data_IF_952457685876
#
_entry.id   IF_952457685876
#
_cell.length_a   1.000
_cell.length_b   1.000
_cell.length_c   1.000
_cell.angle_alpha   90.00
_cell.angle_beta   90.00
_cell.angle_gamma   90.00
#
_symmetry.space_group_name_H-M   'P 1'
#
loop_
_entity.id
_entity.type
_entity.pdbx_description
1 polymer ?
#
# COMPACT_ATOMS: atom_id res chain seq x y z
N UNK A 1 11.30 113.80 24.14
CA UNK A 1 10.29 113.25 23.13
C UNK A 1 10.66 112.05 22.68
N UNK A 2 9.93 110.72 22.02
CA UNK A 2 9.75 109.89 21.63
C UNK A 2 11.18 108.69 21.92
N UNK A 3 10.69 107.62 22.62
CA UNK A 3 10.56 106.21 22.20
C UNK A 3 10.21 105.10 23.20
N UNK A 4 9.30 104.70 23.16
CA UNK A 4 8.61 103.24 22.70
C UNK A 4 9.17 101.76 22.82
N UNK A 5 8.30 101.20 24.14
CA UNK A 5 8.62 99.86 24.66
C UNK A 5 8.51 98.70 23.30
N UNK A 6 9.66 98.23 22.91
CA UNK A 6 9.37 96.53 22.38
C UNK A 6 9.84 95.68 23.23
N UNK A 7 9.33 95.01 24.54
CA UNK A 7 9.47 93.82 25.29
C UNK A 7 8.83 93.38 25.80
N UNK A 8 7.54 92.92 24.64
CA UNK A 8 6.54 92.03 25.00
C UNK A 8 5.73 91.32 24.58
N UNK A 9 6.23 90.90 23.41
CA UNK A 9 5.26 89.95 22.46
C UNK A 9 6.46 88.62 21.47
N UNK A 10 6.98 87.89 22.02
CA UNK A 10 7.71 87.26 22.03
C UNK A 10 7.67 85.50 23.08
N UNK A 11 6.66 85.07 23.49
CA UNK A 11 6.21 83.94 23.78
C UNK A 11 5.09 83.61 23.58
N UNK A 12 4.08 84.66 23.37
CA UNK A 12 2.48 84.31 23.13
C UNK A 12 2.20 83.22 21.82
N UNK A 13 3.02 83.13 20.50
CA UNK A 13 2.89 82.40 19.54
C UNK A 13 3.63 81.25 19.22
N UNK A 14 4.44 81.12 20.24
CA UNK A 14 5.28 79.35 20.14
C UNK A 14 4.63 78.30 20.66
N UNK A 15 3.69 78.73 21.74
CA UNK A 15 3.05 77.48 22.46
C UNK A 15 1.82 76.84 21.51
N UNK A 16 1.16 78.26 21.39
CA UNK A 16 0.18 77.26 20.16
C UNK A 16 0.69 76.55 19.17
N UNK A 17 1.98 76.69 18.36
CA UNK A 17 2.49 75.94 17.44
C UNK A 17 2.61 74.78 17.49
N UNK A 18 3.70 74.78 18.88
CA UNK A 18 4.01 73.34 19.65
C UNK A 18 2.89 72.28 19.79
N UNK A 19 1.81 73.33 20.74
CA UNK A 19 0.62 72.21 20.85
C UNK A 19 -0.12 71.45 19.79
N UNK A 20 -0.16 72.30 18.80
CA UNK A 20 -0.58 71.87 17.29
C UNK A 20 -0.11 70.92 16.40
N UNK A 21 1.29 71.25 16.69
CA UNK A 21 2.29 69.85 16.23
C UNK A 21 2.30 69.01 17.04
N UNK A 22 2.33 68.81 18.05
CA UNK A 22 1.92 67.68 19.23
C UNK A 22 0.84 67.15 18.61
N UNK A 23 -0.74 67.70 18.58
CA UNK A 23 -1.49 67.46 18.80
C UNK A 23 -2.02 66.47 17.29
N UNK A 24 -1.23 67.35 16.15
CA UNK A 24 -1.23 66.47 15.09
C UNK A 24 -0.31 65.16 15.05
N UNK A 25 0.85 65.48 15.91
CA UNK A 25 1.23 64.42 15.81
C UNK A 25 1.04 62.99 16.37
N UNK A 26 0.20 63.19 17.43
CA UNK A 26 -0.69 62.59 18.54
C UNK A 26 -1.68 61.99 17.69
N UNK A 27 -2.22 62.82 16.71
CA UNK A 27 -3.61 62.21 15.84
C UNK A 27 -3.19 61.37 14.76
N UNK A 28 -1.68 61.63 14.10
CA UNK A 28 -1.16 60.68 12.51
C UNK A 28 -1.01 59.39 13.53
N UNK A 29 -0.40 59.79 14.87
CA UNK A 29 0.26 58.05 15.80
C UNK A 29 -1.86 57.58 16.27
N UNK A 30 -2.42 58.25 16.36
CA UNK A 30 -3.41 57.85 16.75
C UNK A 30 -4.51 56.91 15.49
N UNK A 31 -4.73 57.78 14.47
CA UNK A 31 -4.96 57.24 12.90
C UNK A 31 -3.99 55.83 12.57
N UNK A 32 -2.04 55.92 12.83
CA UNK A 32 -1.11 54.93 12.19
C UNK A 32 -1.77 53.36 12.71
N UNK A 33 -2.24 53.92 14.05
CA UNK A 33 -2.80 53.05 15.18
C UNK A 33 -4.22 52.18 14.63
N UNK A 34 -5.08 53.18 14.21
CA UNK A 34 -6.54 52.56 14.07
C UNK A 34 -5.88 52.18 12.72
N UNK A 35 -5.59 52.50 11.70
CA UNK A 35 -4.65 51.71 10.72
C UNK A 35 -4.21 50.60 10.62
N UNK A 36 -3.56 50.02 11.55
CA UNK A 36 -2.83 49.01 12.16
C UNK A 36 -4.17 48.37 12.96
N UNK A 37 -5.08 48.22 13.38
CA UNK A 37 -5.85 47.75 13.88
C UNK A 37 -7.06 47.35 12.67
N UNK A 38 -7.57 48.31 11.63
CA UNK A 38 -8.15 47.79 10.68
C UNK A 38 -7.31 46.97 10.14
N UNK A 39 -5.93 46.86 9.52
CA UNK A 39 -5.47 45.79 8.55
C UNK A 39 -5.36 44.78 9.19
N UNK A 40 -4.81 44.93 10.73
CA UNK A 40 -5.17 43.70 11.87
C UNK A 40 -6.50 43.22 12.03
N UNK A 41 -7.47 43.87 11.56
CA UNK A 41 -9.18 43.31 11.88
C UNK A 41 -9.69 42.61 10.40
N UNK A 42 -9.18 43.42 9.09
CA UNK A 42 -9.60 42.77 7.88
C UNK A 42 -8.62 41.54 7.70
N UNK A 43 -7.47 41.72 8.47
CA UNK A 43 -6.79 40.28 8.06
C UNK A 43 -7.07 39.54 9.12
N UNK A 44 -8.14 39.31 10.73
CA UNK A 44 -9.10 38.67 11.24
C UNK A 44 -9.78 38.11 10.46
N UNK A 45 -10.04 39.45 9.65
CA UNK A 45 -11.65 38.63 9.16
C UNK A 45 -11.87 37.92 7.83
N UNK A 46 -9.95 38.35 7.34
CA UNK A 46 -10.41 37.59 5.96
C UNK A 46 -9.12 36.42 6.39
N UNK A 47 -8.69 36.20 7.55
CA UNK A 47 -8.40 35.21 8.06
C UNK A 47 -9.29 34.04 7.51
N UNK A 48 -8.15 32.93 7.10
CA UNK A 48 -9.06 31.59 6.84
C UNK A 48 -9.59 30.96 8.24
N UNK A 49 -10.86 30.35 8.05
CA UNK A 49 -11.53 29.58 9.58
C UNK A 49 -10.41 29.26 10.70
N UNK A 50 -10.66 29.72 11.59
CA UNK A 50 -9.56 29.55 12.60
C UNK A 50 -9.37 27.84 12.67
N UNK A 51 -8.27 27.78 12.97
CA UNK A 51 -7.67 26.31 13.07
C UNK A 51 -8.60 25.35 13.86
N UNK A 52 -9.80 24.78 12.74
CA UNK A 52 -10.83 23.70 13.64
C UNK A 52 -10.89 24.31 15.31
N UNK A 53 -11.73 24.48 15.52
CA UNK A 53 -12.49 24.04 16.76
C UNK A 53 -12.69 22.44 16.70
N UNK A 54 -11.46 22.15 18.22
CA UNK A 54 -11.13 20.93 17.93
C UNK A 54 -12.24 19.78 18.02
N UNK A 55 -12.43 19.48 16.25
CA UNK A 55 -13.19 18.31 15.83
C UNK A 55 -12.94 17.29 17.10
N UNK A 56 -13.33 16.86 18.59
CA UNK A 56 -13.27 15.93 19.15
C UNK A 56 -13.76 15.24 18.47
N UNK A 57 -12.77 14.30 17.58
CA UNK A 57 -13.80 12.72 17.38
C UNK A 57 -14.47 12.47 18.00
N UNK A 58 -16.01 11.97 17.70
CA UNK A 58 -16.62 11.51 18.48
C UNK A 58 -16.14 10.03 18.87
N UNK A 59 -15.25 10.33 19.85
CA UNK A 59 -14.65 9.46 20.45
C UNK A 59 -15.12 8.55 21.49
N UNK A 60 -16.68 7.97 21.01
CA UNK A 60 -16.55 6.81 22.09
C UNK A 60 -15.30 6.43 22.65
N UNK A 61 -15.43 6.66 23.96
CA UNK A 61 -14.67 6.01 25.00
C UNK A 61 -14.98 4.78 25.40
N UNK A 62 -14.77 3.47 24.66
CA UNK A 62 -15.20 2.30 25.00
C UNK A 62 -14.14 1.68 23.97
N UNK A 63 -13.08 1.05 24.59
CA UNK A 63 -12.73 0.16 24.73
C UNK A 63 -13.29 -1.65 24.56
N UNK A 64 -14.28 -1.57 24.03
CA UNK A 64 -15.42 -2.60 23.77
C UNK A 64 -14.32 -3.65 23.02
N UNK A 65 -13.96 -4.97 23.06
CA UNK A 65 -13.55 -5.49 22.05
C UNK A 65 -14.13 -5.82 20.74
N UNK A 66 -13.17 -4.90 19.69
CA UNK A 66 -14.25 -4.39 18.40
C UNK A 66 -14.19 -5.93 17.69
N UNK A 67 -15.75 -6.66 17.79
CA UNK A 67 -15.87 -7.45 16.68
C UNK A 67 -15.65 -6.69 15.23
N UNK A 68 -15.04 -7.23 14.34
CA UNK A 68 -14.79 -6.46 13.27
C UNK A 68 -16.76 -6.25 12.70
N UNK A 69 -16.91 -4.98 12.28
CA UNK A 69 -18.20 -4.97 12.06
C UNK A 69 -18.19 -5.36 10.65
N UNK A 70 -19.36 -6.13 10.32
CA UNK A 70 -19.87 -6.47 9.17
C UNK A 70 -20.47 -5.88 8.26
N UNK A 71 -20.17 -5.67 6.92
CA UNK A 71 -21.38 -4.82 5.62
C UNK A 71 -22.65 -5.60 6.08
N UNK A 72 -23.62 -4.64 6.26
CA UNK A 72 -25.16 -4.93 6.47
C UNK A 72 -25.45 -5.96 5.60
N UNK A 73 -26.72 -6.37 5.48
CA UNK A 73 -27.15 -7.40 4.09
C UNK A 73 -27.52 -6.91 3.11
N UNK A 74 -27.55 -5.39 3.47
CA UNK A 74 -28.53 -5.01 2.12
C UNK A 74 -26.91 -4.52 1.47
N UNK A 75 -25.96 -3.98 2.00
CA UNK A 75 -24.46 -3.79 1.19
C UNK A 75 -24.12 -4.73 0.63
N UNK A 76 -24.06 -5.94 1.33
CA UNK A 76 -23.30 -6.93 1.13
C UNK A 76 -23.53 -7.79 -0.39
N UNK A 77 -24.35 -7.27 -1.28
CA UNK A 77 -24.30 -7.80 -3.23
C UNK A 77 -23.25 -6.78 -3.20
N UNK A 78 -23.48 -5.10 -3.23
CA UNK A 78 -22.23 -4.54 -3.88
C UNK A 78 -20.96 -4.82 -2.92
N UNK A 79 -20.98 -5.12 -2.14
CA UNK A 79 -19.58 -5.63 -0.95
C UNK A 79 -18.79 -6.44 -1.96
N UNK A 80 -19.50 -7.83 -2.12
CA UNK A 80 -20.01 -9.04 -3.18
C UNK A 80 -18.89 -8.46 -4.43
N UNK A 81 -19.64 -7.55 -4.85
CA UNK A 81 -19.38 -7.51 -6.73
C UNK A 81 -18.00 -6.63 -6.30
N UNK A 82 -18.05 -5.67 -5.32
CA UNK A 82 -16.36 -4.91 -5.41
C UNK A 82 -15.05 -6.06 -5.17
N UNK A 83 -15.56 -7.01 -4.00
CA UNK A 83 -14.60 -7.81 -4.30
C UNK A 83 -14.26 -8.44 -4.95
N UNK A 84 -15.23 -9.27 -5.92
CA UNK A 84 -15.35 -9.94 -7.14
C UNK A 84 -14.52 -9.31 -7.98
N UNK A 85 -14.76 -7.66 -8.35
CA UNK A 85 -13.76 -6.98 -9.20
C UNK A 85 -12.26 -7.08 -9.23
N UNK A 86 -11.83 -7.19 -8.01
CA UNK A 86 -10.67 -7.91 -7.51
C UNK A 86 -10.35 -9.19 -7.83
N UNK A 87 -10.82 -9.97 -6.81
CA UNK A 87 -10.51 -11.76 -6.81
C UNK A 87 -11.08 -12.41 -7.83
N UNK A 88 -12.15 -12.10 -8.23
CA UNK A 88 -13.10 -13.14 -8.74
C UNK A 88 -12.53 -13.40 -10.23
N UNK A 89 -12.53 -15.04 -10.54
CA UNK A 89 -12.30 -15.60 -11.97
C UNK A 89 -13.52 -16.12 -12.99
N UNK A 90 -13.98 -15.81 -14.04
CA UNK A 90 -15.00 -16.12 -14.86
C UNK A 90 -14.43 -17.03 -15.79
N UNK A 91 -14.39 -18.05 -15.84
CA UNK A 91 -13.94 -19.51 -16.71
C UNK A 91 -14.65 -19.99 -17.48
N UNK A 92 -14.46 -20.55 -18.58
CA UNK A 92 -15.00 -21.37 -19.54
C UNK A 92 -14.37 -22.20 -20.08
N UNK A 93 -13.84 -23.65 -19.47
CA UNK A 93 -13.47 -24.72 -19.84
C UNK A 93 -14.05 -26.07 -20.58
N UNK A 94 -13.13 -26.82 -21.25
CA UNK A 94 -12.92 -27.81 -22.14
C UNK A 94 -12.31 -28.87 -21.57
N UNK A 95 -13.18 -29.85 -21.25
CA UNK A 95 -12.50 -31.07 -20.82
C UNK A 95 -12.96 -32.43 -21.70
N UNK A 96 -11.82 -33.11 -21.72
CA UNK A 96 -11.90 -34.06 -23.22
C UNK A 96 -13.09 -35.01 -22.36
N UNK A 97 -13.43 -35.48 -23.37
CA UNK A 97 -14.29 -36.80 -22.35
C UNK A 97 -15.24 -37.75 -23.81
N UNK A 98 -14.78 -38.54 -23.81
CA UNK A 98 -15.16 -40.05 -25.06
C UNK A 98 -16.47 -40.08 -25.04
N UNK A 99 -17.18 -40.36 -25.90
CA UNK A 99 -18.61 -40.23 -26.38
C UNK A 99 -19.35 -38.95 -26.81
N UNK A 100 -18.46 -37.90 -26.10
CA UNK A 100 -19.01 -36.67 -26.73
C UNK A 100 -19.34 -36.58 -27.70
N UNK A 101 -20.02 -36.04 -28.24
CA UNK A 101 -20.26 -35.29 -29.95
C UNK A 101 -19.19 -34.50 -30.51
N UNK A 102 -18.67 -33.70 -29.94
CA UNK A 102 -17.18 -33.14 -30.32
C UNK A 102 -16.10 -33.46 -29.60
N UNK A 103 -15.98 -34.26 -28.38
CA UNK A 103 -15.37 -35.08 -27.73
C UNK A 103 -14.68 -34.19 -26.68
N UNK A 104 -15.39 -33.10 -26.02
CA UNK A 104 -15.45 -32.31 -25.16
C UNK A 104 -17.05 -31.90 -24.04
N UNK A 105 -16.87 -32.00 -23.19
CA UNK A 105 -17.57 -31.22 -22.14
C UNK A 105 -17.12 -29.83 -21.60
N UNK A 106 -18.31 -28.82 -22.07
CA UNK A 106 -17.93 -27.52 -21.73
C UNK A 106 -18.08 -27.45 -20.39
N UNK A 107 -17.34 -26.55 -19.67
CA UNK A 107 -17.95 -26.46 -18.05
C UNK A 107 -17.73 -24.62 -17.94
N UNK A 108 -18.69 -24.17 -17.03
CA UNK A 108 -18.45 -22.96 -17.09
C UNK A 108 -17.91 -23.25 -15.49
N UNK A 109 -17.20 -21.80 -15.25
CA UNK A 109 -16.65 -21.71 -13.56
C UNK A 109 -16.46 -20.56 -13.07
N UNK A 110 -17.11 -19.96 -12.18
CA UNK A 110 -17.08 -18.90 -10.98
C UNK A 110 -15.95 -18.81 -9.99
N UNK A 111 -15.35 -18.41 -9.84
CA UNK A 111 -14.58 -19.18 -8.43
C UNK A 111 -14.07 -17.21 -7.90
N UNK A 112 -13.65 -17.95 -6.47
CA UNK A 112 -12.77 -16.61 -5.93
C UNK A 112 -11.40 -17.56 -4.84
N UNK A 113 -10.41 -17.42 -4.99
CA UNK A 113 -9.35 -17.80 -4.12
C UNK A 113 -8.25 -17.02 -3.67
N UNK A 114 -7.94 -17.10 -2.11
CA UNK A 114 -7.66 -16.17 -1.37
C UNK A 114 -6.75 -17.32 -0.66
N UNK A 115 -5.89 -16.51 -0.23
CA UNK A 115 -4.84 -17.01 1.29
C UNK A 115 -6.03 -17.77 2.03
N UNK A 116 -5.55 -18.64 2.96
CA UNK A 116 -6.55 -19.54 4.19
C UNK A 116 -6.37 -19.14 4.82
N UNK A 117 -6.15 -17.99 5.52
CA UNK A 117 -6.00 -16.92 6.58
C UNK A 117 -7.79 -16.20 6.26
N UNK A 118 -8.17 -15.82 5.07
CA UNK A 118 -9.46 -15.50 4.71
C UNK A 118 -10.61 -16.03 4.56
N UNK A 119 -10.61 -17.74 5.33
CA UNK A 119 -11.58 -18.68 5.10
C UNK A 119 -13.14 -18.35 5.50
N UNK A 120 -13.07 -17.62 6.53
CA UNK A 120 -14.27 -16.88 7.11
C UNK A 120 -15.15 -16.06 6.10
N UNK A 121 -14.44 -15.22 5.62
CA UNK A 121 -14.93 -14.45 4.24
C UNK A 121 -15.43 -15.13 3.09
N UNK A 122 -14.82 -16.26 2.77
CA UNK A 122 -14.98 -17.52 1.72
C UNK A 122 -16.48 -17.84 1.99
N UNK A 123 -16.74 -18.48 3.06
CA UNK A 123 -17.44 -19.12 4.06
C UNK A 123 -19.05 -17.94 3.59
N UNK A 124 -18.64 -16.47 4.08
CA UNK A 124 -19.46 -15.74 4.39
C UNK A 124 -20.02 -15.42 2.35
N UNK A 125 -19.31 -15.28 1.65
CA UNK A 125 -19.26 -15.12 0.25
C UNK A 125 -20.30 -16.24 -0.07
N UNK A 126 -19.97 -17.97 0.09
CA UNK A 126 -20.59 -18.73 0.12
C UNK A 126 -22.09 -18.91 0.69
N UNK A 127 -22.29 -18.32 2.25
CA UNK A 127 -23.53 -18.34 2.70
C UNK A 127 -24.69 -17.45 1.80
N UNK A 128 -23.78 -16.05 1.12
CA UNK A 128 -24.77 -15.24 0.57
C UNK A 128 -25.36 -15.63 -0.56
N UNK A 129 -24.77 -16.36 -1.41
CA UNK A 129 -24.91 -16.86 -2.42
C UNK A 129 -25.79 -18.00 -2.61
N UNK A 130 -25.93 -18.80 -1.44
CA UNK A 130 -26.53 -20.06 -1.06
C UNK A 130 -26.12 -21.26 -2.22
N UNK A 131 -25.09 -21.33 -2.77
CA UNK A 131 -24.76 -22.46 -4.13
C UNK A 131 -23.23 -22.28 -3.96
N UNK A 132 -22.77 -23.42 -4.58
CA UNK A 132 -20.66 -23.65 -4.84
C UNK A 132 -20.53 -24.12 -3.40
N UNK A 133 -19.10 -24.79 -3.46
CA UNK A 133 -18.74 -25.16 -1.97
C UNK A 133 -16.89 -24.35 -2.05
N UNK A 134 -16.43 -24.55 -0.68
CA UNK A 134 -14.82 -24.34 -0.65
C UNK A 134 -14.44 -25.19 -0.27
N UNK A 135 -12.87 -24.79 -1.06
CA UNK A 135 -12.09 -26.25 -1.18
C UNK A 135 -10.99 -25.66 -0.51
N UNK A 136 -9.96 -26.37 0.06
CA UNK A 136 -9.17 -25.77 1.13
C UNK A 136 -7.80 -26.76 0.97
N UNK A 137 -6.53 -25.66 0.90
CA UNK A 137 -5.24 -26.35 1.27
C UNK A 137 -4.38 -25.77 2.59
N UNK A 138 -3.10 -26.10 2.54
CA UNK A 138 -2.09 -25.54 3.75
C UNK A 138 -2.27 -24.02 3.28
N UNK A 139 -2.22 -23.34 2.13
CA UNK A 139 -1.81 -22.27 1.48
C UNK A 139 -3.34 -21.69 1.58
N UNK A 140 -4.19 -22.09 0.61
CA UNK A 140 -5.21 -21.28 -0.27
C UNK A 140 -6.66 -21.70 0.51
N UNK A 141 -7.67 -20.96 0.35
CA UNK A 141 -8.86 -21.13 0.27
C UNK A 141 -9.86 -21.08 -0.91
N UNK A 142 -10.07 -21.74 -1.34
CA UNK A 142 -11.33 -20.94 -2.90
C UNK A 142 -12.78 -21.55 -2.70
N UNK A 143 -13.65 -20.88 -2.77
CA UNK A 143 -14.84 -20.50 -3.18
C UNK A 143 -15.31 -21.00 -4.89
N UNK A 144 -15.77 -22.07 -4.74
CA UNK A 144 -15.89 -22.31 -6.50
C UNK A 144 -17.50 -22.70 -7.14
N UNK A 145 -18.19 -22.55 -8.08
CA UNK A 145 -19.12 -22.94 -8.56
C UNK A 145 -19.01 -23.12 -9.88
N UNK A 146 -19.64 -23.86 -10.12
CA UNK A 146 -19.25 -25.00 -11.27
C UNK A 146 -20.44 -25.78 -12.06
N UNK A 147 -21.46 -25.97 -11.09
CA UNK A 147 -22.93 -26.79 -11.32
C UNK A 147 -23.82 -25.78 -12.12
N UNK A 148 -24.24 -25.98 -13.51
CA UNK A 148 -25.10 -24.97 -14.61
C UNK A 148 -25.86 -24.41 -13.84
N UNK A 149 -27.18 -25.10 -13.06
CA UNK A 149 -27.63 -24.47 -12.48
C UNK A 149 -27.86 -23.63 -11.46
N UNK A 150 -26.40 -23.63 -10.82
CA UNK A 150 -25.88 -22.91 -9.37
C UNK A 150 -25.16 -21.80 -10.24
N UNK A 151 -24.93 -21.79 -11.48
CA UNK A 151 -24.29 -20.47 -12.22
C UNK A 151 -25.65 -19.64 -12.40
N UNK A 152 -26.72 -19.90 -12.56
CA UNK A 152 -27.57 -18.97 -12.73
C UNK A 152 -27.63 -18.36 -11.78
N UNK A 153 -27.69 -18.38 -10.49
CA UNK A 153 -28.04 -17.52 -9.47
C UNK A 153 -26.37 -16.54 -9.59
N UNK A 154 -25.05 -16.70 -10.10
CA UNK A 154 -24.19 -15.99 -9.96
C UNK A 154 -25.03 -15.15 -11.46
N UNK A 155 -24.60 -15.60 -12.52
CA UNK A 155 -25.28 -14.92 -13.37
C UNK A 155 -26.54 -13.09 -12.93
N UNK A 156 -27.37 -13.74 -12.10
CA UNK A 156 -28.92 -13.23 -11.60
C UNK A 156 -28.25 -12.25 -10.30
N UNK A 157 -26.99 -12.32 -9.81
CA UNK A 157 -26.14 -11.25 -8.99
C UNK A 157 -25.58 -10.41 -9.71
N UNK A 158 -25.07 -10.77 -10.69
CA UNK A 158 -23.82 -9.53 -11.64
C UNK A 158 -24.76 -9.01 -12.45
N UNK A 159 -25.94 -9.02 -12.59
CA UNK A 159 -27.09 -8.85 -13.66
C UNK A 159 -27.63 -7.53 -13.13
N UNK A 160 -27.83 -7.77 -11.70
CA UNK A 160 -28.31 -7.09 -10.70
C UNK A 160 -26.91 -6.08 -9.79
N UNK A 161 -25.91 -6.36 -10.08
CA UNK A 161 -24.58 -5.31 -9.52
C UNK A 161 -23.83 -6.18 -10.28
N UNK A 162 -23.82 -5.30 -11.24
CA UNK A 162 -22.60 -5.21 -12.58
C UNK A 162 -21.18 -4.65 -11.73
N UNK A 163 -20.38 -5.43 -12.60
CA UNK A 163 -18.84 -5.43 -12.17
C UNK A 163 -18.45 -3.87 -12.97
N UNK A 164 -17.16 -3.39 -12.42
CA UNK A 164 -16.94 -2.41 -12.68
C UNK A 164 -15.39 -2.11 -13.44
N UNK A 165 -14.84 -3.28 -13.42
CA UNK A 165 -13.52 -3.00 -13.79
C UNK A 165 -13.11 -3.98 -15.41
N UNK A 166 -12.33 -4.20 -15.70
CA UNK A 166 -12.40 -5.07 -16.99
C UNK A 166 -12.92 -6.40 -17.11
N UNK A 167 -13.10 -6.48 -16.34
CA UNK A 167 -13.99 -8.21 -15.43
C UNK A 167 -14.82 -8.04 -15.51
N UNK A 168 -15.80 -6.97 -16.05
CA UNK A 168 -17.32 -6.79 -16.65
C UNK A 168 -17.33 -7.48 -17.97
N UNK A 169 -15.98 -7.39 -18.73
CA UNK A 169 -15.68 -8.05 -19.84
C UNK A 169 -15.91 -9.37 -20.33
N UNK A 170 -14.89 -10.16 -19.42
CA UNK A 170 -15.11 -11.41 -18.98
C UNK A 170 -16.60 -11.98 -18.44
N UNK A 171 -17.71 -11.29 -17.49
CA UNK A 171 -18.23 -11.45 -17.15
C UNK A 171 -19.71 -11.76 -18.46
N UNK A 172 -19.42 -10.69 -19.31
CA UNK A 172 -20.51 -10.51 -20.30
C UNK A 172 -20.40 -11.71 -21.54
N UNK A 173 -19.22 -12.25 -21.57
CA UNK A 173 -18.46 -13.45 -22.61
C UNK A 173 -19.05 -14.63 -21.57
N UNK A 174 -18.93 -14.50 -20.52
CA UNK A 174 -19.21 -16.01 -19.37
C UNK A 174 -20.48 -15.74 -19.41
N UNK A 175 -21.55 -15.08 -19.45
CA UNK A 175 -23.05 -14.94 -19.73
C UNK A 175 -23.52 -15.19 -21.12
N UNK A 176 -22.67 -15.14 -21.72
CA UNK A 176 -23.06 -15.58 -23.71
C UNK A 176 -23.08 -16.87 -23.32
N UNK A 177 -21.70 -17.69 -23.02
CA UNK A 177 -21.64 -19.06 -22.91
C UNK A 177 -22.57 -19.66 -22.03
N UNK A 178 -23.10 -19.30 -21.05
CA UNK A 178 -24.29 -19.88 -20.35
C UNK A 178 -25.39 -20.01 -20.89
N UNK A 179 -25.45 -18.64 -21.71
CA UNK A 179 -26.83 -18.81 -22.65
C UNK A 179 -26.81 -19.85 -23.54
N UNK A 180 -25.65 -20.20 -24.29
CA UNK A 180 -25.72 -20.94 -25.38
C UNK A 180 -25.48 -22.54 -24.40
N UNK A 181 -24.97 -22.94 -23.36
CA UNK A 181 -24.73 -23.91 -22.68
C UNK A 181 -26.51 -24.11 -22.50
N UNK A 182 -27.31 -23.34 -21.30
CA UNK A 182 -28.85 -23.42 -21.35
C UNK A 182 -29.90 -23.56 -22.21
N UNK A 183 -29.52 -23.09 -23.61
CA UNK A 183 -30.57 -23.15 -24.71
C UNK A 183 -29.93 -25.00 -25.00
N UNK A 184 -28.95 -25.53 -25.07
CA UNK A 184 -28.40 -26.76 -25.55
C UNK A 184 -28.24 -26.36 -26.42
N UNK A 185 -27.22 -25.15 -26.99
CA UNK A 185 -27.01 -24.88 -28.21
C UNK A 185 -25.42 -25.65 -28.37
N UNK A 186 -24.53 -25.34 -26.88
CA UNK A 186 -23.58 -26.18 -27.52
C UNK A 186 -23.25 -27.83 -27.98
N UNK A 187 -24.48 -28.20 -28.09
CA UNK A 187 -24.61 -29.54 -28.48
C UNK A 187 -24.83 -29.02 -30.42
N UNK A 188 -24.36 -27.65 -30.92
CA UNK A 188 -24.42 -27.90 -32.36
C UNK A 188 -23.15 -27.71 -32.83
N UNK A 189 -23.01 -27.26 -33.85
CA UNK A 189 -21.48 -26.94 -34.73
C UNK A 189 -21.28 -25.41 -34.39
N UNK A 190 -22.16 -24.78 -34.60
CA UNK A 190 -22.46 -23.07 -34.41
C UNK A 190 -21.90 -22.42 -33.09
N UNK A 191 -23.18 -23.22 -31.98
CA UNK A 191 -23.11 -23.57 -30.37
C UNK A 191 -21.79 -23.77 -29.67
N UNK A 192 -21.05 -24.57 -30.60
CA UNK A 192 -19.67 -25.23 -29.75
C UNK A 192 -18.21 -24.60 -30.62
N UNK A 193 -18.42 -23.35 -31.97
CA UNK A 193 -17.70 -23.06 -32.15
C UNK A 193 -17.43 -21.81 -31.34
N UNK A 194 -18.85 -20.76 -31.20
CA UNK A 194 -19.43 -19.81 -30.34
C UNK A 194 -18.06 -20.13 -29.07
N UNK A 195 -18.21 -21.39 -28.56
CA UNK A 195 -18.07 -21.63 -27.03
C UNK A 195 -16.40 -21.14 -27.16
N UNK A 196 -15.89 -21.66 -28.19
CA UNK A 196 -14.23 -22.25 -28.65
C UNK A 196 -13.96 -20.25 -28.54
N UNK A 197 -14.76 -19.66 -29.55
CA UNK A 197 -14.12 -18.17 -29.30
C UNK A 197 -14.32 -17.29 -28.76
N UNK A 198 -14.98 -17.75 -27.44
CA UNK A 198 -15.49 -17.03 -25.85
C UNK A 198 -14.27 -17.13 -25.27
N UNK A 199 -13.83 -19.09 -25.23
CA UNK A 199 -12.59 -19.06 -24.52
C UNK A 199 -11.58 -18.20 -24.76
N UNK A 200 -11.23 -18.13 -26.46
CA UNK A 200 -9.87 -17.69 -26.87
C UNK A 200 -9.88 -16.23 -26.66
N UNK A 201 -11.14 -15.31 -25.87
CA UNK A 201 -10.87 -14.22 -25.36
C UNK A 201 -11.19 -13.80 -24.11
N UNK A 202 -11.63 -14.61 -23.06
CA UNK A 202 -11.86 -14.72 -21.75
C UNK A 202 -10.66 -14.63 -21.04
N UNK A 203 -10.13 -14.29 -20.09
CA UNK A 203 -9.09 -13.50 -19.25
C UNK A 203 -7.64 -13.53 -20.35
N UNK A 204 -6.50 -14.37 -20.10
CA UNK A 204 -5.98 -14.48 -21.02
C UNK A 204 -5.79 -14.90 -22.49
N UNK A 205 -6.95 -15.58 -22.75
CA UNK A 205 -7.45 -16.57 -23.79
C UNK A 205 -7.17 -18.01 -24.18
N UNK A 206 -6.64 -18.36 -24.98
CA UNK A 206 -6.51 -20.29 -25.30
C UNK A 206 -5.02 -20.14 -25.50
N UNK A 207 -4.44 -21.00 -24.53
CA UNK A 207 -3.01 -21.46 -24.86
C UNK A 207 -3.01 -21.90 -26.43
N UNK A 208 -2.26 -21.65 -26.76
CA UNK A 208 -1.70 -21.96 -28.50
C UNK A 208 -2.02 -23.96 -28.97
N UNK A 209 -1.41 -24.59 -27.48
CA UNK A 209 -1.92 -25.78 -28.25
C UNK A 209 -3.47 -26.21 -28.21
N UNK A 210 -4.31 -25.15 -27.81
CA UNK A 210 -5.61 -25.16 -27.45
C UNK A 210 -6.25 -24.36 -29.01
N UNK A 211 -5.68 -23.53 -29.56
CA UNK A 211 -5.97 -23.05 -30.62
C UNK A 211 -5.21 -23.93 -31.74
N UNK A 212 -4.60 -24.67 -31.78
CA UNK A 212 -4.30 -25.41 -32.98
C UNK A 212 -5.57 -27.05 -32.94
N UNK A 213 -6.11 -26.78 -31.80
CA UNK A 213 -7.12 -28.27 -31.84
C UNK A 213 -8.35 -27.44 -32.82
N UNK A 214 -8.35 -26.21 -32.73
CA UNK A 214 -9.23 -25.67 -33.62
C UNK A 214 -9.17 -24.48 -34.44
N UNK A 215 -8.54 -24.82 -35.49
CA UNK A 215 -8.03 -23.94 -36.57
C UNK A 215 -8.87 -22.97 -37.09
N UNK A 216 -9.48 -21.68 -37.90
CA UNK A 216 -9.58 -20.91 -38.03
C UNK A 216 -11.23 -20.47 -37.61
N UNK A 217 -11.12 -20.24 -36.38
CA UNK A 217 -11.79 -19.85 -34.75
C UNK A 217 -11.90 -18.53 -34.49
N UNK A 218 -11.92 -17.50 -35.24
CA UNK A 218 -11.43 -16.24 -34.29
C UNK A 218 -11.92 -16.39 -33.24
N UNK A 219 -11.30 -15.06 -32.22
CA UNK A 219 -11.12 -15.22 -30.87
C UNK A 219 -12.66 -13.84 -30.90
N UNK A 220 -13.78 -13.81 -30.12
CA UNK A 220 -14.75 -13.06 -29.97
C UNK A 220 -14.24 -11.49 -29.68
N UNK A 221 -14.70 -10.99 -29.75
CA UNK A 221 -13.99 -9.18 -29.67
C UNK A 221 -14.87 -9.19 -28.44
N UNK A 222 -13.58 -8.65 -27.20
CA UNK A 222 -13.96 -8.21 -26.03
C UNK A 222 -13.81 -6.83 -25.90
N UNK A 223 -15.24 -6.19 -25.12
CA UNK A 223 -15.62 -5.27 -25.10
C UNK A 223 -14.44 -4.60 -24.29
N UNK A 224 -14.30 -3.05 -24.65
CA UNK A 224 -13.42 -2.59 -23.62
C UNK A 224 -14.17 -1.41 -22.46
N UNK A 225 -14.26 -1.61 -21.43
CA UNK A 225 -15.01 -0.84 -20.09
C UNK A 225 -14.30 0.43 -20.12
N UNK A 226 -15.12 1.29 -20.83
CA UNK A 226 -14.77 3.03 -20.79
C UNK A 226 -15.43 3.75 -19.80
N UNK A 227 -16.51 3.52 -19.33
CA UNK A 227 -17.63 4.40 -18.48
C UNK A 227 -17.49 3.41 -17.08
N UNK A 228 -16.36 2.99 -16.23
CA UNK A 228 -16.61 2.44 -15.07
C UNK A 228 -16.57 3.82 -13.96
N UNK A 229 -18.34 3.45 -13.63
CA UNK A 229 -18.87 4.16 -12.25
C UNK A 229 -18.61 3.40 -11.03
N UNK A 230 -17.95 4.01 -9.98
CA UNK A 230 -18.18 3.57 -8.37
C UNK A 230 -19.65 3.18 -8.24
N UNK A 231 -20.66 2.26 -8.26
CA UNK A 231 -22.06 2.00 -8.18
C UNK A 231 -22.23 2.58 -6.84
N UNK A 232 -21.82 1.81 -6.14
CA UNK A 232 -22.15 2.25 -4.78
C UNK A 232 -21.17 2.05 -3.56
N UNK A 233 -20.94 2.86 -2.25
CA UNK A 233 -19.89 2.97 -1.24
C UNK A 233 -19.22 1.28 -1.04
N UNK A 234 -19.78 0.46 -0.63
CA UNK A 234 -20.23 -0.69 -0.47
C UNK A 234 -19.22 -1.59 -1.29
N UNK A 235 -19.35 -1.30 -2.88
CA UNK A 235 -18.50 -1.44 -3.42
C UNK A 235 -17.23 -1.60 -4.05
N UNK A 236 -17.12 -0.10 -3.24
CA UNK A 236 -15.62 0.59 -2.97
C UNK A 236 -14.97 -0.13 -1.67
N UNK A 237 -15.64 -0.66 -0.70
CA UNK A 237 -15.44 -1.35 0.52
C UNK A 237 -14.94 -2.77 -0.09
N UNK A 238 -15.36 -3.71 -0.61
CA UNK A 238 -15.11 -4.89 -1.37
C UNK A 238 -14.01 -4.62 -2.26
N UNK A 239 -13.93 -3.73 -3.19
CA UNK A 239 -13.00 -3.85 -3.93
C UNK A 239 -11.76 -3.57 -2.91
N UNK A 240 -11.46 -2.39 -1.99
CA UNK A 240 -10.30 -2.40 -1.22
C UNK A 240 -9.86 -3.37 -0.33
N UNK A 241 -11.45 -3.89 -0.07
CA UNK A 241 -10.89 -5.53 0.68
C UNK A 241 -10.22 -6.55 -0.01
N UNK A 242 -10.02 -6.28 -1.62
CA UNK A 242 -9.09 -7.15 -2.43
C UNK A 242 -7.67 -6.68 -2.35
N UNK A 243 -7.85 -5.35 -3.26
CA UNK A 243 -6.74 -5.12 -4.27
C UNK A 243 -6.24 -3.30 -2.91
N UNK A 244 -6.76 -3.47 -1.99
CA UNK A 244 -6.28 -1.89 -1.07
C UNK A 244 -4.94 -2.40 0.25
N UNK A 245 -4.20 -1.52 -0.16
CA UNK A 245 -3.22 -1.38 1.14
C UNK A 245 -3.20 -0.60 1.75
N UNK A 246 -2.78 -1.00 3.03
CA UNK A 246 -2.85 0.14 4.62
C UNK A 246 -1.71 -0.23 5.13
N UNK A 247 -0.80 1.47 5.06
CA UNK A 247 0.55 1.10 5.14
C UNK A 247 0.84 1.85 6.27
N UNK A 248 1.92 1.37 7.13
CA UNK A 248 2.98 3.03 7.77
C UNK A 248 4.07 2.34 7.27
N UNK A 249 5.28 3.37 6.55
CA UNK A 249 6.40 3.71 6.37
C UNK A 249 7.04 4.48 7.58
N UNK A 250 7.90 4.07 7.59
CA UNK A 250 9.24 4.47 8.63
C UNK A 250 10.64 4.37 8.12
N UNK A 251 10.78 6.09 7.81
CA UNK A 251 12.34 5.72 6.98
C UNK A 251 13.41 6.69 7.90
N UNK A 252 14.51 6.75 7.65
CA UNK A 252 15.43 7.56 8.34
C UNK A 252 15.33 9.04 7.72
N UNK A 253 15.42 9.77 8.44
CA UNK A 253 15.22 11.08 8.01
C UNK A 253 15.96 12.03 9.08
N UNK A 254 16.08 13.43 8.76
CA UNK A 254 16.94 14.37 9.41
C UNK A 254 15.66 14.44 10.54
N UNK A 255 15.77 13.94 11.52
CA UNK A 255 14.24 14.77 12.47
C UNK A 255 14.70 14.57 13.76
N UNK A 256 13.95 14.74 14.93
CA UNK A 256 14.41 14.60 16.57
C UNK A 256 14.33 12.96 16.91
N UNK A 257 13.60 12.43 16.20
CA UNK A 257 13.70 10.62 16.25
C UNK A 257 14.67 10.12 15.21
N UNK A 258 15.24 10.95 14.52
CA UNK A 258 15.71 10.49 13.32
C UNK A 258 14.98 9.40 12.05
N UNK A 259 13.91 9.51 12.46
CA UNK A 259 13.10 8.93 11.32
C UNK A 259 11.56 10.12 10.98
N UNK A 260 11.56 9.59 9.45
CA UNK A 260 9.85 10.04 9.56
C UNK A 260 9.08 8.84 9.48
N UNK A 261 7.60 9.09 10.01
CA UNK A 261 6.93 8.34 9.74
C UNK A 261 5.70 8.89 8.14
N UNK A 262 5.49 7.83 8.09
CA UNK A 262 4.23 8.32 7.14
C UNK A 262 3.16 7.14 6.67
N UNK A 263 1.98 7.59 6.85
CA UNK A 263 0.72 6.76 6.59
C UNK A 263 0.34 6.62 5.45
N UNK A 264 -0.25 5.61 4.95
CA UNK A 264 -0.62 5.27 3.16
C UNK A 264 -1.87 4.56 2.95
N UNK A 265 -2.45 5.27 2.29
CA UNK A 265 -3.60 3.83 1.68
C UNK A 265 -3.32 3.79 0.04
N UNK A 266 -3.72 2.54 -0.34
CA UNK A 266 -3.53 2.53 -1.34
C UNK A 266 -3.90 1.62 -2.29
N UNK A 267 -4.43 1.72 -3.43
CA UNK A 267 -5.38 0.88 -4.18
C UNK A 267 -4.60 0.74 -5.58
N UNK A 268 -3.74 -0.58 -5.72
CA UNK A 268 -2.66 -0.94 -7.28
C UNK A 268 -3.80 -1.79 -8.00
N UNK A 269 -3.51 -1.23 -9.40
CA UNK A 269 -4.20 -2.66 -10.36
C UNK A 269 -3.91 -2.28 -11.55
N UNK A 270 -3.90 -2.92 -12.55
CA UNK A 270 -3.41 -3.29 -13.83
C UNK A 270 -3.88 -1.53 -14.77
N UNK A 271 -3.22 -1.33 -15.81
CA UNK A 271 -3.34 -0.10 -16.60
C UNK A 271 -4.31 -0.26 -17.13
N UNK A 272 -5.25 -1.30 -17.66
CA UNK A 272 -6.62 -1.54 -18.15
C UNK A 272 -7.33 -0.80 -17.48
N UNK A 273 -7.40 -0.93 -16.30
CA UNK A 273 -8.40 -0.06 -15.20
C UNK A 273 -7.63 1.38 -14.50
N UNK A 274 -6.79 1.88 -15.03
CA UNK A 274 -6.39 2.77 -15.13
C UNK A 274 -7.35 3.95 -14.93
N UNK A 275 -8.32 4.30 -15.35
CA UNK A 275 -9.87 5.28 -15.21
C UNK A 275 -10.49 5.12 -14.58
N UNK A 276 -10.91 3.58 -14.11
CA UNK A 276 -11.40 3.73 -12.59
C UNK A 276 -10.11 4.02 -11.34
N UNK A 277 -9.21 3.71 -11.16
CA UNK A 277 -8.84 4.49 -10.39
C UNK A 277 -8.37 6.22 -10.06
N UNK A 278 -8.34 6.35 -11.47
CA UNK A 278 -8.40 7.87 -11.81
C UNK A 278 -10.15 8.39 -11.17
N UNK A 279 -10.76 7.25 -11.04
CA UNK A 279 -12.52 8.11 -10.46
C UNK A 279 -12.23 7.71 -9.27
N UNK A 280 -11.79 6.99 -8.31
CA UNK A 280 -11.65 6.77 -6.51
C UNK A 280 -11.51 8.33 -6.34
N UNK A 281 -10.40 9.22 -7.24
CA UNK A 281 -10.27 10.56 -6.16
C UNK A 281 -11.61 11.73 -6.80
N UNK A 282 -11.88 11.84 -7.42
CA UNK A 282 -13.38 12.75 -6.92
C UNK A 282 -14.17 11.99 -5.97
N UNK A 283 -14.49 10.81 -6.40
CA UNK A 283 -15.26 9.99 -5.66
C UNK A 283 -15.06 10.07 -3.73
N UNK A 284 -13.86 10.13 -3.57
CA UNK A 284 -13.55 10.09 -1.47
C UNK A 284 -12.93 11.35 -1.78
N UNK A 285 -13.24 12.52 -2.87
CA UNK A 285 -12.39 14.39 -3.22
C UNK A 285 -11.54 14.18 -2.18
N UNK A 286 -10.30 12.89 -2.17
CA UNK A 286 -8.78 12.68 -2.17
C UNK A 286 -7.88 11.98 -2.49
N UNK A 287 -6.70 12.19 -2.31
CA UNK A 287 -6.03 11.37 -2.99
C UNK A 287 -5.05 11.80 -4.70
N UNK A 288 -4.66 10.69 -4.82
CA UNK A 288 -4.13 11.16 -5.90
C UNK A 288 -3.13 9.70 -7.25
N UNK A 289 -3.57 9.73 -8.56
CA UNK A 289 -3.21 8.56 -9.51
C UNK A 289 -1.48 8.94 -9.51
N UNK A 290 -1.35 7.66 -9.46
CA UNK A 290 0.23 7.59 -9.76
C UNK A 290 1.03 6.23 -10.20
N UNK A 291 1.13 6.04 -11.36
CA UNK A 291 1.88 5.08 -12.28
C UNK A 291 2.93 4.83 -12.00
N UNK A 292 3.61 3.42 -11.40
CA UNK A 292 4.45 3.24 -11.32
C UNK A 292 5.81 2.24 -12.25
N UNK A 293 6.82 2.68 -12.62
CA UNK A 293 7.70 2.68 -13.24
C UNK A 293 7.60 0.77 -14.17
N UNK A 294 6.94 0.27 -13.00
CA UNK A 294 6.67 -1.16 -13.81
C UNK A 294 5.67 -1.46 -14.29
N UNK A 295 5.01 -0.49 -14.85
CA UNK A 295 3.57 -0.52 -15.32
C UNK A 295 2.25 -0.36 -14.11
N UNK A 296 2.69 -1.10 -12.89
CA UNK A 296 1.30 -0.72 -12.61
C UNK A 296 0.47 0.36 -12.21
N UNK A 297 -0.44 0.68 -11.77
CA UNK A 297 -1.62 2.11 -11.81
C UNK A 297 -1.84 2.13 -10.26
N UNK A 298 -1.66 3.23 -9.09
CA UNK A 298 -2.02 3.21 -8.16
C UNK A 298 -3.17 4.23 -7.35
N UNK A 299 -4.29 4.06 -7.04
CA UNK A 299 -4.89 5.29 -6.01
C UNK A 299 -3.80 4.83 -4.71
N UNK A 300 -3.52 6.69 -4.29
CA UNK A 300 -2.88 6.65 -3.34
C UNK A 300 -3.20 7.98 -2.28
N UNK A 301 -3.46 7.72 -1.16
CA UNK A 301 -3.38 8.67 -0.02
C UNK A 301 -2.72 8.63 1.15
N UNK A 302 -1.54 9.81 0.89
CA UNK A 302 -0.86 10.19 2.41
C UNK A 302 -1.02 11.15 3.06
N UNK A 303 -1.69 11.93 2.96
CA UNK A 303 -2.59 13.04 3.58
C UNK A 303 -2.53 12.95 4.77
N UNK A 304 -2.67 13.34 5.81
CA UNK A 304 -2.92 12.83 7.11
C UNK A 304 -4.39 13.46 7.21
N UNK A 305 -4.11 14.74 7.01
CA UNK A 305 -5.73 15.03 7.39
C UNK A 305 -7.00 14.54 6.38
N UNK A 306 -6.59 14.05 4.90
CA UNK A 306 -6.98 13.38 4.19
C UNK A 306 -7.72 12.25 4.83
N UNK A 307 -6.82 11.39 5.76
CA UNK A 307 -7.13 10.31 5.57
C UNK A 307 -7.46 10.33 7.43
N UNK A 308 -8.07 11.28 8.01
CA UNK A 308 -8.93 11.12 9.09
C UNK A 308 -9.73 11.38 8.80
N UNK A 309 -10.15 12.69 8.02
CA UNK A 309 -11.27 13.11 7.83
C UNK A 309 -12.13 13.05 6.44
N UNK A 310 -11.62 11.76 5.79
CA UNK A 310 -12.34 11.44 4.38
C UNK A 310 -12.20 10.03 4.66
N UNK A 311 -11.03 9.27 4.60
CA UNK A 311 -10.98 8.12 4.05
C UNK A 311 -11.41 7.15 5.56
N UNK A 312 -10.81 7.67 6.72
CA UNK A 312 -11.04 6.83 7.94
C UNK A 312 -13.02 7.08 8.11
N UNK A 313 -13.07 7.71 8.20
CA UNK A 313 -15.19 7.54 8.15
C UNK A 313 -15.50 7.15 7.21
N UNK A 314 -14.98 6.95 5.95
CA UNK A 314 -15.54 6.53 4.79
C UNK A 314 -15.56 5.00 5.23
N UNK A 315 -14.87 4.68 5.45
CA UNK A 315 -14.17 2.84 6.00
C UNK A 315 -14.78 2.27 7.08
N UNK A 316 -15.02 3.27 7.91
CA UNK A 316 -15.76 2.81 9.29
C UNK A 316 -17.57 2.79 9.41
N UNK A 317 -17.61 3.54 8.58
CA UNK A 317 -19.05 3.35 7.64
C UNK A 317 -19.70 2.21 6.92
N UNK A 318 -18.39 2.12 5.64
CA UNK A 318 -18.80 0.70 4.98
C UNK A 318 -17.26 -0.19 5.09
N UNK A 319 -17.68 -1.00 5.86
CA UNK A 319 -16.47 -1.34 6.10
C UNK A 319 -15.42 -2.34 5.27
N UNK A 320 -14.39 -2.82 5.44
CA UNK A 320 -13.28 -3.20 5.49
C UNK A 320 -13.25 -5.05 5.96
N UNK A 321 -13.46 -6.06 5.06
CA UNK A 321 -13.55 -7.22 5.51
C UNK A 321 -11.84 -8.39 4.90
N UNK A 322 -12.04 -9.44 5.69
CA UNK A 322 -11.16 -10.58 5.97
C UNK A 322 -10.20 -10.12 7.10
N UNK A 323 -8.67 -10.61 7.00
CA UNK A 323 -8.01 -10.44 7.52
C UNK A 323 -7.33 -8.72 7.27
N UNK A 324 -7.66 -8.24 6.41
CA UNK A 324 -7.23 -6.39 5.71
C UNK A 324 -8.14 -5.74 6.98
N UNK A 325 -9.24 -5.81 7.45
CA UNK A 325 -9.99 -5.12 8.65
C UNK A 325 -8.94 -5.17 9.78
N UNK A 326 -8.31 -5.96 10.03
CA UNK A 326 -7.47 -6.36 11.24
C UNK A 326 -6.17 -5.35 11.12
N UNK A 327 -5.67 -5.01 9.70
CA UNK A 327 -4.67 -4.05 9.48
C UNK A 327 -5.44 -2.86 9.03
N UNK A 328 -6.42 -2.61 8.86
CA UNK A 328 -7.12 -1.44 8.81
C UNK A 328 -6.96 -0.76 10.49
N UNK A 329 -7.86 -1.69 11.46
CA UNK A 329 -8.12 -1.38 12.66
C UNK A 329 -6.43 -1.01 13.39
N UNK A 330 -5.40 -1.87 13.07
CA UNK A 330 -4.01 -1.00 13.28
C UNK A 330 -3.49 -0.04 12.60
N UNK A 331 -3.94 0.04 11.33
CA UNK A 331 -3.38 1.24 10.56
C UNK A 331 -4.15 2.59 11.66
N UNK A 332 -5.24 2.19 11.87
CA UNK A 332 -6.03 3.79 12.33
C UNK A 332 -5.33 3.99 13.66
N UNK A 333 -4.96 3.21 14.77
CA UNK A 333 -4.14 3.16 15.49
C UNK A 333 -2.40 4.04 15.28
N UNK A 334 -2.33 3.49 14.31
CA UNK A 334 -1.43 4.50 14.14
C UNK A 334 -1.40 5.84 13.82
N UNK A 335 -2.68 5.75 12.65
CA UNK A 335 -3.19 7.36 11.95
C UNK A 335 -3.22 8.32 13.67
N UNK A 336 -3.88 7.79 14.71
CA UNK A 336 -4.30 8.94 15.31
C UNK A 336 -2.90 9.24 15.94
N UNK A 337 -1.94 8.23 16.62
CA UNK A 337 -0.59 8.68 17.19
C UNK A 337 0.17 9.41 15.90
N UNK A 338 -0.14 9.50 14.37
CA UNK A 338 0.70 10.33 13.69
C UNK A 338 -0.18 12.01 13.59
N UNK A 339 -1.42 12.06 13.88
CA UNK A 339 -2.07 13.47 13.82
C UNK A 339 -2.23 14.00 15.12
N UNK A 340 -2.06 12.77 16.63
CA UNK A 340 -1.89 13.83 17.53
C UNK A 340 -0.35 14.17 17.73
N UNK A 341 0.62 14.03 16.50
CA UNK A 341 1.87 14.15 16.41
C UNK A 341 2.91 13.26 17.41
N UNK A 342 2.46 12.48 17.98
CA UNK A 342 2.60 11.43 19.01
C UNK A 342 3.80 10.81 18.52
N UNK A 343 4.10 11.13 17.19
CA UNK A 343 5.05 10.17 15.73
C UNK A 343 6.73 10.92 15.94
N UNK A 344 6.62 12.10 16.46
CA UNK A 344 7.54 12.82 17.09
C UNK A 344 8.70 12.95 18.07
N UNK A 345 8.28 11.65 19.06
CA UNK A 345 8.51 11.41 20.46
C UNK A 345 9.40 10.27 20.12
N UNK A 346 10.54 9.74 20.99
CA UNK A 346 10.48 7.98 21.09
C UNK A 346 9.45 7.57 21.54
N UNK A 347 8.88 7.61 22.06
CA UNK A 347 7.64 6.79 22.82
C UNK A 347 6.76 6.23 21.84
N UNK A 348 6.26 7.54 20.95
CA UNK A 348 5.09 7.33 20.20
C UNK A 348 5.39 6.61 18.81
N UNK A 349 6.75 6.75 18.45
CA UNK A 349 7.60 6.06 17.28
C UNK A 349 7.77 4.82 17.38
N UNK A 350 8.05 4.20 18.67
CA UNK A 350 7.95 2.75 19.51
C UNK A 350 7.10 1.92 19.34
N UNK A 351 5.53 2.93 19.43
CA UNK A 351 4.30 2.14 19.61
C UNK A 351 3.82 2.01 18.51
N UNK A 352 3.95 3.05 17.03
CA UNK A 352 3.82 2.90 16.07
C UNK A 352 5.09 1.64 15.55
N UNK A 353 6.11 1.34 15.25
CA UNK A 353 6.92 0.20 15.64
C UNK A 353 6.08 -0.79 15.80
N UNK A 354 5.59 -1.11 17.14
CA UNK A 354 5.10 -2.20 17.64
C UNK A 354 3.76 -2.53 16.53
N UNK A 355 2.84 -1.66 16.44
CA UNK A 355 2.07 -1.66 15.92
C UNK A 355 2.32 -2.06 13.91
N UNK A 356 3.21 -1.47 13.54
CA UNK A 356 3.84 -1.81 11.98
C UNK A 356 4.07 -3.15 12.17
N UNK A 357 4.43 -3.78 12.87
CA UNK A 357 5.14 -5.13 13.22
C UNK A 357 4.50 -6.03 13.18
N UNK A 358 3.12 -6.20 13.35
CA UNK A 358 2.05 -6.45 13.68
C UNK A 358 0.90 -6.31 12.37
N UNK A 359 1.16 -5.29 11.24
CA UNK A 359 0.25 -5.29 10.38
C UNK A 359 0.99 -5.50 9.41
N UNK A 360 -0.20 -6.23 8.01
CA UNK A 360 0.07 -7.16 6.86
C UNK A 360 0.55 -8.21 7.03
N UNK A 361 2.22 -8.43 6.11
CA UNK A 361 3.01 -9.55 6.35
C UNK A 361 3.70 -10.10 7.68
N UNK A 362 3.53 -8.38 8.34
CA UNK A 362 4.15 -8.91 9.78
C UNK A 362 3.53 -9.90 10.91
N UNK A 363 1.91 -9.54 10.28
CA UNK A 363 0.88 -10.56 11.28
C UNK A 363 1.18 -12.28 11.03
N UNK A 364 1.27 -12.26 9.83
CA UNK A 364 2.13 -13.64 9.60
C UNK A 364 2.96 -13.96 10.32
N UNK A 365 4.11 -13.24 10.11
CA UNK A 365 5.25 -13.41 10.51
C UNK A 365 5.60 -13.63 12.15
N UNK A 366 4.92 -12.52 12.91
CA UNK A 366 4.59 -12.89 14.31
C UNK A 366 3.68 -14.12 15.20
N UNK A 367 3.31 -14.37 13.87
CA UNK A 367 2.47 -15.82 14.23
C UNK A 367 3.62 -16.97 14.24
N UNK A 368 4.20 -17.12 13.08
CA UNK A 368 4.71 -18.32 13.15
C UNK A 368 5.79 -18.05 14.29
N UNK A 369 6.68 -16.31 14.29
CA UNK A 369 7.56 -16.40 15.13
C UNK A 369 7.01 -16.92 17.04
N UNK A 370 5.83 -16.78 17.06
CA UNK A 370 4.90 -17.05 18.65
C UNK A 370 5.17 -18.56 18.08
N UNK A 371 4.68 -19.59 17.35
CA UNK A 371 4.64 -20.56 17.13
C UNK A 371 5.97 -21.47 17.10
N UNK A 372 6.94 -20.85 17.16
CA UNK A 372 8.56 -21.40 17.41
C UNK A 372 9.28 -20.91 18.64
N UNK A 373 8.57 -20.52 19.15
CA UNK A 373 8.92 -20.04 20.70
C UNK A 373 8.25 -20.84 22.20
N UNK A 374 8.85 -20.81 22.99
CA UNK A 374 8.15 -21.11 23.93
C UNK A 374 7.30 -23.07 23.93
N UNK A 375 6.06 -23.24 24.87
CA UNK A 375 5.61 -24.28 24.97
C UNK A 375 4.60 -24.46 23.46
N UNK A 376 4.83 -23.74 22.39
CA UNK A 376 4.09 -23.38 21.41
C UNK A 376 4.53 -24.33 20.22
N UNK A 377 6.33 -24.33 20.45
CA UNK A 377 7.20 -25.31 19.42
C UNK A 377 7.11 -26.43 20.05
N UNK A 378 6.82 -27.45 18.85
CA UNK A 378 6.64 -28.84 19.35
C UNK A 378 7.70 -29.64 19.96
N UNK A 379 9.08 -28.72 19.82
CA UNK A 379 10.56 -29.13 19.97
C UNK A 379 11.26 -28.09 21.35
N UNK A 380 9.96 -27.37 22.01
CA UNK A 380 10.87 -27.15 23.26
C UNK A 380 10.58 -27.97 24.48
N UNK A 381 11.60 -27.50 24.93
CA UNK A 381 11.45 -28.80 26.42
C UNK A 381 12.25 -30.39 25.80
N UNK A 382 12.32 -31.02 24.69
CA UNK A 382 12.50 -32.09 24.19
C UNK A 382 14.23 -32.24 24.09
N UNK A 383 14.44 -32.77 24.47
CA UNK A 383 16.38 -33.16 24.27
C UNK A 383 16.03 -34.01 22.75
N UNK A 384 16.99 -33.10 22.34
CA UNK A 384 17.65 -33.69 20.69
C UNK A 384 17.93 -34.94 20.68
N UNK A 385 18.23 -35.62 20.03
CA UNK A 385 19.18 -37.32 20.02
C UNK A 385 20.57 -36.74 19.11
N UNK A 386 21.47 -37.14 19.08
CA UNK A 386 22.58 -36.97 18.47
C UNK A 386 22.82 -36.57 17.45
N UNK A 387 21.91 -37.81 16.44
CA UNK A 387 22.07 -37.62 15.40
C UNK A 387 21.03 -36.28 14.44
N UNK A 388 19.85 -36.08 15.43
CA UNK A 388 19.95 -34.68 15.07
C UNK A 388 20.41 -33.29 15.15
N UNK A 389 21.41 -33.33 16.22
CA UNK A 389 22.05 -32.77 16.48
C UNK A 389 23.35 -32.48 15.03
N UNK A 390 23.68 -33.64 14.57
CA UNK A 390 25.01 -33.78 13.75
C UNK A 390 24.00 -33.77 12.49
N UNK A 391 22.64 -33.71 11.93
CA UNK A 391 22.23 -33.32 10.98
C UNK A 391 21.89 -31.85 10.78
N UNK A 392 21.37 -31.30 11.79
CA UNK A 392 22.08 -29.83 12.10
C UNK A 392 22.97 -28.83 11.43
N UNK A 393 24.33 -29.84 11.92
CA UNK A 393 25.47 -29.22 11.21
C UNK A 393 26.29 -29.77 10.39
N UNK A 394 26.03 -30.58 9.49
CA UNK A 394 26.60 -31.84 8.68
C UNK A 394 26.73 -31.36 7.12
N UNK A 395 25.66 -30.32 7.19
CA UNK A 395 26.05 -29.47 5.71
C UNK A 395 27.01 -28.19 5.93
N UNK A 396 27.32 -27.84 7.03
CA UNK A 396 27.95 -26.65 7.59
C UNK A 396 29.36 -26.68 6.74
N UNK A 397 29.80 -27.56 7.25
CA UNK A 397 31.17 -27.31 7.35
C UNK A 397 32.00 -28.66 6.88
N UNK A 398 33.01 -29.42 6.18
CA UNK A 398 33.38 -30.29 5.38
C UNK A 398 32.97 -30.80 4.04
N UNK A 399 33.16 -32.05 3.67
CA UNK A 399 32.87 -32.66 2.75
C UNK A 399 31.47 -32.54 2.01
N UNK A 400 30.45 -32.54 2.95
CA UNK A 400 29.20 -32.38 2.73
C UNK A 400 28.12 -31.14 2.42
N UNK A 401 29.09 -30.16 2.68
CA UNK A 401 29.18 -28.71 2.27
C UNK A 401 29.11 -28.58 1.20
N UNK A 402 28.07 -27.83 0.19
CA UNK A 402 28.00 -27.56 -1.33
C UNK A 402 29.46 -26.85 -1.76
N UNK A 403 29.87 -26.07 -0.50
CA UNK A 403 30.68 -25.11 -0.41
C UNK A 403 32.14 -25.37 -0.19
N UNK A 404 32.34 -26.75 0.05
CA UNK A 404 33.28 -27.19 0.27
C UNK A 404 34.26 -28.23 -0.90
N UNK A 405 35.34 -27.63 -0.74
CA UNK A 405 36.61 -27.70 -1.86
C UNK A 405 36.36 -26.73 -2.94
N UNK A 406 35.45 -26.13 -3.22
CA UNK A 406 35.28 -25.00 -4.38
C UNK A 406 35.53 -24.07 -4.12
N UNK A 407 36.75 -23.50 -5.22
CA UNK A 407 37.60 -22.18 -4.83
C UNK A 407 36.20 -21.18 -4.94
N UNK A 408 36.86 -20.26 -4.02
CA UNK A 408 35.68 -18.66 -4.20
C UNK A 408 36.07 -17.52 -5.17
N UNK A 409 35.89 -17.37 -5.79
CA UNK A 409 35.86 -16.02 -6.64
C UNK A 409 36.47 -15.23 -6.54
N UNK A 410 37.53 -14.39 -6.66
CA UNK A 410 37.90 -13.16 -6.28
C UNK A 410 37.09 -12.28 -5.84
N UNK A 411 36.41 -12.06 -6.61
CA UNK A 411 35.22 -10.88 -6.23
C UNK A 411 34.74 -11.72 -4.55
N UNK A 412 34.46 -12.75 -4.26
CA UNK A 412 33.91 -13.72 -2.94
C UNK A 412 35.43 -13.57 -1.80
N UNK A 413 36.22 -13.60 -2.61
CA UNK A 413 37.53 -13.68 -1.83
C UNK A 413 38.01 -12.31 -1.35
N UNK A 414 37.71 -11.13 -2.55
CA UNK A 414 37.92 -9.52 -1.90
C UNK A 414 36.74 -9.07 -0.87
N UNK A 415 35.41 -9.55 -0.75
CA UNK A 415 34.84 -9.72 0.01
C UNK A 415 34.86 -9.94 1.63
N UNK A 416 35.37 -10.99 1.30
CA UNK A 416 35.96 -12.27 2.47
C UNK A 416 36.57 -11.18 3.16
N UNK A 417 37.75 -11.22 2.53
CA UNK A 417 39.18 -10.50 3.01
C UNK A 417 39.38 -9.25 3.57
N UNK A 418 38.13 -8.55 3.20
CA UNK A 418 37.90 -6.97 3.54
C UNK A 418 38.90 -6.58 3.15
N UNK A 419 39.24 -6.92 1.95
CA UNK A 419 40.59 -5.84 1.88
C UNK A 419 40.16 -4.47 1.61
N UNK A 420 41.49 -3.19 1.99
CA UNK A 420 40.89 -1.96 1.75
C UNK A 420 42.42 -0.99 1.03
N UNK A 421 42.37 -0.98 -0.22
CA UNK A 421 42.88 -0.30 -1.10
C UNK A 421 43.44 0.79 -0.48
N UNK A 422 44.76 1.46 -0.11
CA UNK A 422 45.55 2.83 0.15
C UNK A 422 45.68 3.29 -0.73
N UNK A 423 45.80 4.74 -0.97
CA UNK A 423 46.24 5.35 -1.74
C UNK A 423 46.80 6.39 -1.53
N UNK A 424 48.09 7.16 -1.75
CA UNK A 424 48.57 8.37 -1.58
C UNK A 424 47.32 9.51 -2.13
N UNK A 425 47.12 10.20 -1.17
CA UNK A 425 46.00 11.37 -1.86
C UNK A 425 46.37 12.18 -2.80
N UNK A 426 47.67 12.36 -2.63
CA UNK A 426 48.47 13.56 -3.43
C UNK A 426 48.68 13.88 -5.01
N UNK A 427 49.25 12.31 -5.02
CA UNK A 427 49.42 11.99 -6.57
C UNK A 427 48.51 10.77 -7.17
N UNK A 428 47.58 9.69 -5.98
CA UNK A 428 47.05 8.90 -6.58
C UNK A 428 47.66 7.23 -6.15
N UNK A 429 48.92 7.61 -6.23
CA UNK A 429 49.79 6.02 -6.42
C UNK A 429 49.06 5.42 -5.26
N UNK A 430 49.35 3.88 -5.33
CA UNK A 430 48.60 2.83 -4.28
C UNK A 430 50.17 2.45 -3.17
N UNK A 431 49.62 3.15 -1.96
CA UNK A 431 50.76 2.55 -1.36
C UNK A 431 50.36 1.32 -0.76
N UNK A 432 49.69 0.58 -1.27
CA UNK A 432 49.23 -0.99 -0.59
C UNK A 432 47.61 -1.32 -0.84
N UNK A 433 48.01 -2.98 -0.21
CA UNK A 433 46.51 -3.24 -0.24
C UNK A 433 46.54 -4.42 1.46
N UNK A 434 46.05 -3.77 2.34
CA UNK A 434 45.41 -4.09 3.27
C UNK A 434 44.42 -5.32 3.73
N UNK A 435 44.29 -5.68 4.65
CA UNK A 435 43.02 -6.33 5.80
C UNK A 435 42.32 -5.15 6.50
N UNK A 436 41.09 -5.22 6.10
CA UNK A 436 40.58 -4.35 7.11
C UNK A 436 41.47 -4.11 9.12
N UNK A 437 41.61 -5.21 9.50
CA UNK A 437 42.38 -5.31 10.57
C UNK A 437 43.63 -4.84 10.59
N UNK A 438 44.73 -5.07 9.35
CA UNK A 438 46.49 -4.56 9.04
C UNK A 438 45.95 -2.90 9.15
N UNK A 439 45.10 -2.37 8.33
CA UNK A 439 44.54 -0.96 7.82
C UNK A 439 44.69 -0.61 9.51
N UNK A 440 43.62 -0.64 9.84
CA UNK A 440 43.61 -0.13 11.18
C UNK A 440 44.90 0.19 12.51
N UNK A 441 45.99 -1.00 12.34
CA UNK A 441 46.83 -1.01 12.79
C UNK A 441 48.12 -0.72 12.09
N UNK A 442 48.52 -0.32 10.78
CA UNK A 442 49.45 0.32 9.97
C UNK A 442 49.16 1.59 10.16
N UNK A 443 48.02 2.16 10.13
CA UNK A 443 47.91 3.39 9.55
C UNK A 443 47.18 4.30 11.07
N UNK A 444 47.01 3.33 12.03
CA UNK A 444 45.97 3.69 13.46
C UNK A 444 44.83 4.31 13.48
N UNK A 445 44.31 4.11 12.42
CA UNK A 445 43.10 4.32 12.22
C UNK A 445 42.08 3.72 12.86
N UNK A 446 41.07 4.57 13.96
CA UNK A 446 39.82 3.71 14.46
C UNK A 446 38.46 3.26 13.31
N UNK A 447 38.04 2.26 13.62
CA UNK A 447 36.82 1.46 13.08
C UNK A 447 36.06 2.21 12.67
N UNK A 448 35.29 3.06 13.46
CA UNK A 448 34.01 4.16 12.69
C UNK A 448 34.66 4.88 11.64
N UNK A 449 35.77 5.32 11.69
CA UNK A 449 36.82 6.40 10.70
C UNK A 449 37.14 5.64 9.65
N UNK A 450 37.68 4.69 9.53
CA UNK A 450 37.72 3.85 8.27
C UNK A 450 36.84 4.15 7.26
N UNK A 451 35.39 2.97 8.40
CA UNK A 451 34.22 3.01 7.74
C UNK A 451 33.96 4.04 7.01
N UNK A 452 33.81 5.09 7.81
CA UNK A 452 33.27 6.83 6.87
C UNK A 452 34.32 6.71 5.80
N UNK A 453 35.28 6.80 5.88
CA UNK A 453 36.41 7.32 4.76
C UNK A 453 36.59 6.64 3.39
N UNK A 454 35.80 5.09 3.69
CA UNK A 454 35.55 3.71 2.54
C UNK A 454 34.29 4.45 2.25
N UNK A 455 33.46 5.02 2.39
CA UNK A 455 32.22 5.36 2.29
C UNK A 455 32.05 7.07 1.51
N UNK A 456 32.70 7.94 2.57
CA UNK A 456 32.58 9.16 1.19
C UNK A 456 34.31 9.33 0.87
N UNK A 457 34.96 8.35 0.67
CA UNK A 457 36.19 8.77 -0.40
C UNK A 457 37.03 9.41 0.42
N UNK A 458 36.94 10.66 1.27
CA UNK A 458 37.68 11.58 1.78
C UNK A 458 39.14 10.99 2.12
N UNK A 459 39.95 11.77 1.70
CA UNK A 459 41.64 11.87 2.27
C UNK A 459 41.34 12.21 3.81
N UNK A 460 42.47 10.99 4.76
CA UNK A 460 42.70 11.46 5.92
C UNK A 460 44.23 11.21 6.21
N UNK A 461 45.08 12.12 6.89
CA UNK A 461 46.12 11.70 7.22
C UNK A 461 46.78 11.39 5.75
N UNK A 462 46.92 12.45 4.53
CA UNK A 462 47.17 12.52 3.17
C UNK A 462 46.77 11.03 2.38
N UNK A 463 45.81 10.23 2.79
CA UNK A 463 45.53 8.40 2.40
C UNK A 463 44.11 8.77 1.99
N UNK A 464 44.05 7.94 0.83
CA UNK A 464 42.64 7.79 0.51
C UNK A 464 42.35 6.02 0.65
N UNK A 465 40.96 5.60 1.39
CA UNK A 465 40.78 4.21 1.20
C UNK A 465 39.49 3.89 0.73
N UNK A 466 39.79 2.56 -0.22
CA UNK A 466 38.62 2.09 -1.39
C UNK A 466 38.30 0.41 -0.75
N UNK A 467 37.22 0.12 -1.48
CA UNK A 467 37.06 -1.07 -0.93
C UNK A 467 37.23 -1.64 -2.52
N UNK A 468 37.51 -0.91 -3.64
CA UNK A 468 37.41 -1.55 -4.85
C UNK A 468 38.89 -0.90 -5.65
N UNK A 469 39.66 -1.52 -6.43
CA UNK A 469 40.46 -1.08 -6.90
C UNK A 469 40.22 0.50 -7.65
N UNK A 470 40.69 1.42 -7.68
CA UNK A 470 40.98 2.50 -8.63
C UNK A 470 41.59 2.30 -9.43
N UNK A 471 41.31 2.49 -11.04
CA UNK A 471 42.09 2.31 -12.30
C UNK A 471 42.78 3.59 -12.42
#
# INVERSE_FOLDING_TARGET
MKNNNILSTFPILILPILILSYGYFLLCLLLNINRIYTTLWEWISDSPPTPYSFVSLPLQSSVVDVTPQQTSPDGFPYFVTGFADGEATFGVYFTKAEGRKFGYIVRLYFGITLHRKDRRLLERVKNYFNVGTIFENDREVAYKVVRTEDIATIIKHFDKYPLVTQKLADYLLFKQAFLIIQNKDHLTIEGFTKLIAIRASINTGSSDAFKALFPGVNPYEKPVIKDAQIPDPYWLAGFVSAEGCLSVYIYKAETRTGFNVQVRVQITQHPRDMELLKRIIPYLGCGRFVQATRGDCNYVVSSILDICTKVIPFFDKYCIEGVKALDYADFKKAVEIVYAKGHLTEEGLEAIRKIKAGMNTGRSIQKIREAKLGEKNPMYGKTKSPEFLAMQTRDKSGAHNPMYGKPKSEETLTKLRKLVYVYNASDGSLEGTYSTGECLKTFKIGYGTLYKRLEDGEARGGLIYSREPKE
#
